data_IF_483150811291
#
_entry.id   IF_483150811291
#
_cell.length_a   1.000
_cell.length_b   1.000
_cell.length_c   1.000
_cell.angle_alpha   90.00
_cell.angle_beta   90.00
_cell.angle_gamma   90.00
#
_symmetry.space_group_name_H-M   'P 1'
#
loop_
_entity.id
_entity.type
_entity.pdbx_description
1 polymer ?
#
# COMPACT_ATOMS: atom_id res chain seq x y z
N UNK A 1 7.87 -11.87 39.64
CA UNK A 1 8.22 -10.58 38.50
C UNK A 1 7.12 -9.78 38.54
N UNK A 2 6.09 -8.74 39.18
CA UNK A 2 5.23 -8.48 38.68
C UNK A 2 4.78 -7.80 37.97
N UNK A 3 4.40 -7.39 36.52
CA UNK A 3 4.04 -6.81 35.70
C UNK A 3 3.59 -5.41 36.24
N UNK A 4 4.30 -4.13 35.76
CA UNK A 4 3.85 -2.69 36.42
C UNK A 4 3.04 -2.33 35.09
N UNK A 5 2.19 -1.32 35.44
CA UNK A 5 2.06 -0.78 34.72
C UNK A 5 2.73 0.28 33.53
N UNK A 6 3.61 0.70 33.91
CA UNK A 6 5.01 1.25 33.16
C UNK A 6 5.34 0.24 32.00
N UNK A 7 5.72 -0.92 32.57
CA UNK A 7 5.95 -2.34 31.64
C UNK A 7 4.76 -2.73 30.66
N UNK A 8 3.47 -2.76 31.09
CA UNK A 8 2.28 -2.56 29.71
C UNK A 8 2.76 -1.14 28.57
N UNK A 9 2.70 -0.28 29.22
CA UNK A 9 2.81 0.99 28.40
C UNK A 9 3.97 0.68 27.66
N UNK A 10 5.30 0.38 28.41
CA UNK A 10 6.17 0.23 27.18
C UNK A 10 5.79 -1.00 26.52
N UNK A 11 5.39 -2.24 26.49
CA UNK A 11 5.01 -2.71 25.89
C UNK A 11 4.21 -2.71 24.79
N UNK A 12 3.30 -1.82 24.83
CA UNK A 12 2.24 -1.06 23.72
C UNK A 12 3.11 -0.69 22.90
N UNK A 13 4.05 0.63 23.40
CA UNK A 13 4.45 1.13 22.37
C UNK A 13 5.45 0.66 21.65
N UNK A 14 6.28 -0.61 22.33
CA UNK A 14 7.10 -1.51 21.18
C UNK A 14 6.58 -2.08 19.82
N UNK A 15 4.87 -2.56 20.65
CA UNK A 15 4.04 -3.12 19.32
C UNK A 15 3.53 -2.36 18.26
N UNK A 16 3.37 -1.16 18.84
CA UNK A 16 3.33 -0.12 17.88
C UNK A 16 4.28 0.54 16.97
N UNK A 17 5.41 0.13 17.29
CA UNK A 17 6.59 0.66 16.85
C UNK A 17 7.11 -0.22 15.57
N UNK A 18 6.70 -1.76 16.09
CA UNK A 18 6.72 -3.10 15.37
C UNK A 18 5.52 -2.92 13.92
N UNK A 19 4.66 -2.39 14.43
CA UNK A 19 3.24 -2.60 13.40
C UNK A 19 3.69 -1.46 12.46
N UNK A 20 4.81 0.39 12.63
CA UNK A 20 4.59 0.77 12.01
C UNK A 20 5.79 0.70 10.86
N UNK A 21 7.09 -0.19 11.49
CA UNK A 21 7.97 -0.82 10.71
C UNK A 21 7.42 -2.17 9.54
N UNK A 22 6.42 -2.74 10.03
CA UNK A 22 5.94 -3.67 9.09
C UNK A 22 5.01 -3.68 7.96
N UNK A 23 4.13 -2.43 8.06
CA UNK A 23 3.55 -1.30 7.48
C UNK A 23 4.59 -0.67 6.57
N UNK A 24 5.62 0.14 6.81
CA UNK A 24 6.30 0.81 6.39
C UNK A 24 7.19 -0.26 4.81
N UNK A 25 7.36 -1.49 5.63
CA UNK A 25 7.92 -2.38 4.47
C UNK A 25 7.31 -3.06 3.31
N UNK A 26 5.86 -3.40 3.62
CA UNK A 26 4.73 -3.91 3.02
C UNK A 26 4.25 -2.60 1.85
N UNK A 27 4.22 -0.89 1.97
CA UNK A 27 4.50 -0.43 1.50
C UNK A 27 5.45 -0.06 0.37
N UNK A 28 6.69 -0.12 0.83
CA UNK A 28 8.01 0.02 -0.23
C UNK A 28 8.07 -1.51 -1.22
N UNK A 29 7.66 -2.75 -0.61
CA UNK A 29 7.90 -4.14 -1.10
C UNK A 29 6.58 -3.77 -2.53
N UNK A 30 4.74 -3.48 -2.27
CA UNK A 30 4.45 -2.93 -2.76
C UNK A 30 4.31 -1.74 -3.94
N UNK A 31 4.79 -0.77 -3.49
CA UNK A 31 5.38 0.30 -4.57
C UNK A 31 6.57 -0.21 -5.25
N UNK A 32 7.56 -0.87 -5.38
CA UNK A 32 8.58 -1.65 -5.93
C UNK A 32 8.19 -2.41 -7.12
N UNK A 33 7.10 -3.18 -6.86
CA UNK A 33 6.31 -4.08 -7.87
C UNK A 33 5.04 -3.50 -8.54
N UNK A 34 4.75 -2.37 -8.04
CA UNK A 34 4.09 -1.67 -9.22
C UNK A 34 5.05 -1.00 -9.69
N UNK A 35 5.92 -0.05 -9.57
CA UNK A 35 6.82 0.51 -10.12
C UNK A 35 7.41 -0.50 -11.20
N UNK A 36 7.88 -1.57 -11.17
CA UNK A 36 8.43 -2.71 -11.97
C UNK A 36 7.42 -3.45 -13.07
N UNK A 37 6.22 -2.90 -12.76
CA UNK A 37 5.27 -4.10 -13.25
C UNK A 37 4.39 -2.62 -14.46
N UNK A 38 4.67 -1.19 -13.82
CA UNK A 38 4.01 -0.22 -15.16
C UNK A 38 5.38 0.12 -15.83
N UNK A 39 6.72 -0.34 -15.57
CA UNK A 39 7.75 -0.20 -16.49
C UNK A 39 7.94 -0.90 -17.65
N UNK A 40 7.24 -2.35 -17.19
CA UNK A 40 7.18 -3.41 -18.54
C UNK A 40 5.83 -2.82 -18.95
N UNK A 41 4.55 -2.73 -18.49
CA UNK A 41 3.94 -2.27 -19.00
C UNK A 41 4.16 -0.84 -20.38
N UNK A 42 4.84 -0.04 -19.89
CA UNK A 42 5.07 0.84 -20.84
C UNK A 42 6.04 0.25 -21.67
N UNK A 43 7.22 -0.45 -21.53
CA UNK A 43 7.57 -0.87 -22.71
C UNK A 43 7.02 -1.72 -24.13
N UNK A 44 5.82 -2.29 -23.70
CA UNK A 44 4.79 -2.54 -24.23
C UNK A 44 3.97 -1.70 -25.02
N UNK A 45 4.68 -0.40 -24.74
CA UNK A 45 3.60 0.45 -25.73
C UNK A 45 2.33 1.08 -24.95
N UNK A 46 1.70 0.58 -23.23
CA UNK A 46 1.04 0.82 -22.69
C UNK A 46 0.65 1.84 -22.07
N UNK A 47 -0.55 2.30 -21.67
CA UNK A 47 -0.61 3.37 -21.46
C UNK A 47 -1.34 3.68 -19.77
N UNK A 48 -1.53 2.13 -19.77
CA UNK A 48 -2.62 2.11 -18.52
C UNK A 48 -2.07 0.69 -17.94
N UNK A 49 -2.12 0.90 -16.45
CA UNK A 49 -1.55 -0.32 -15.11
C UNK A 49 -2.61 -0.52 -14.62
N UNK A 50 -3.01 -1.36 -14.53
CA UNK A 50 -4.00 -2.19 -13.41
C UNK A 50 -3.42 -2.95 -12.42
N UNK A 51 -3.97 -3.39 -11.12
CA UNK A 51 -3.51 -4.09 -10.35
C UNK A 51 -4.60 -4.38 -8.96
N UNK A 52 -4.97 -5.33 -8.65
CA UNK A 52 -5.72 -5.16 -7.51
C UNK A 52 -4.60 -5.07 -5.86
N UNK A 53 -5.27 -4.49 -5.12
CA UNK A 53 -4.33 -4.42 -3.52
C UNK A 53 -5.00 -4.71 -3.01
N UNK A 54 -4.42 -5.55 -1.54
CA UNK A 54 -5.01 -5.39 -0.70
C UNK A 54 -5.47 -4.58 0.25
N UNK A 55 -6.90 -4.37 0.50
CA UNK A 55 -7.24 -3.36 1.67
C UNK A 55 -6.69 -4.13 3.03
N UNK A 56 -5.69 -3.76 3.63
CA UNK A 56 -4.76 -3.84 4.47
C UNK A 56 -5.42 -2.85 5.99
N UNK A 57 -5.07 -1.67 5.58
CA UNK A 57 -6.05 -0.53 6.64
C UNK A 57 -5.83 0.69 5.54
N UNK A 58 -7.04 1.88 5.88
CA UNK A 58 -7.02 3.09 5.30
C UNK A 58 -5.56 3.75 4.70
N UNK A 59 -4.77 3.77 6.07
CA UNK A 59 -3.65 4.31 6.24
C UNK A 59 -2.75 3.42 5.62
N UNK A 60 -2.51 2.54 5.26
CA UNK A 60 -1.85 1.69 4.28
C UNK A 60 -1.85 2.17 2.98
N UNK A 61 -3.35 2.19 2.34
CA UNK A 61 -3.99 2.87 1.11
C UNK A 61 -3.21 4.38 0.88
N UNK A 62 -3.58 5.10 1.73
CA UNK A 62 -3.11 6.61 1.56
C UNK A 62 -1.58 6.42 1.11
N UNK A 63 -1.00 5.88 2.29
CA UNK A 63 0.44 5.53 2.19
C UNK A 63 1.45 5.25 0.56
N UNK A 64 0.69 4.52 0.49
CA UNK A 64 0.83 3.83 -0.56
C UNK A 64 0.52 4.62 -2.01
N UNK A 65 -0.49 5.06 -2.31
CA UNK A 65 -1.08 5.98 -3.38
C UNK A 65 -0.28 7.27 -3.38
N UNK A 66 -0.17 7.98 -1.98
CA UNK A 66 0.88 9.08 -2.11
C UNK A 66 1.88 9.13 -2.42
N UNK A 67 3.00 7.81 -2.39
CA UNK A 67 4.37 7.31 -2.72
C UNK A 67 3.87 7.52 -4.17
N UNK A 68 3.15 6.49 -4.60
CA UNK A 68 2.86 6.44 -5.95
C UNK A 68 2.63 7.77 -7.04
N UNK A 69 2.03 9.05 -6.15
CA UNK A 69 1.78 10.23 -6.98
C UNK A 69 2.93 10.69 -6.71
N UNK A 70 3.72 10.35 -5.87
CA UNK A 70 4.79 11.07 -5.57
C UNK A 70 6.38 10.97 -6.96
N UNK A 71 5.79 9.44 -7.46
CA UNK A 71 6.82 9.51 -8.71
C UNK A 71 6.46 10.05 -10.11
N UNK A 72 4.96 8.73 -10.04
CA UNK A 72 4.18 9.29 -11.34
C UNK A 72 2.89 11.03 -11.10
N UNK A 73 3.81 12.13 -11.43
CA UNK A 73 2.98 12.88 -10.74
C UNK A 73 2.21 13.40 -11.86
N UNK A 74 2.84 12.83 -12.94
CA UNK A 74 1.57 13.53 -14.47
C UNK A 74 0.87 12.49 -14.89
N UNK A 75 0.50 11.25 -13.90
CA UNK A 75 -0.60 10.28 -14.35
C UNK A 75 -1.67 10.63 -13.59
N UNK A 76 -2.39 9.35 -14.17
CA UNK A 76 -3.82 9.82 -13.24
C UNK A 76 -4.08 8.64 -12.61
N UNK A 77 -3.95 9.03 -10.97
CA UNK A 77 -4.65 7.33 -10.61
C UNK A 77 -5.19 7.50 -10.14
N UNK A 78 -6.34 6.26 -9.94
CA UNK A 78 -7.90 6.19 -9.88
C UNK A 78 -8.08 4.82 -8.72
N UNK A 79 -8.35 4.65 -8.16
CA UNK A 79 -9.01 3.27 -7.12
C UNK A 79 -10.56 3.24 -7.14
N UNK A 80 -10.60 1.69 -7.34
CA UNK A 80 -11.92 1.21 -6.80
C UNK A 80 -12.14 0.25 -6.29
N UNK A 81 -12.94 0.34 -4.76
CA UNK A 81 -13.50 -0.85 -4.44
C UNK A 81 -14.22 -2.02 -5.17
N UNK A 82 -13.32 -3.18 -5.28
CA UNK A 82 -13.96 -4.36 -5.68
C UNK A 82 -14.26 -5.33 -3.99
N UNK A 83 -15.52 -5.46 -4.53
CA UNK A 83 -16.35 -6.45 -3.59
C UNK A 83 -16.38 -7.36 -4.42
N UNK A 84 -15.46 -8.76 -4.42
CA UNK A 84 -15.54 -9.71 -4.73
C UNK A 84 -16.38 -10.36 -3.36
N UNK A 85 -17.03 -12.14 -3.87
CA UNK A 85 -17.91 -12.91 -2.35
C UNK A 85 -16.70 -12.87 -1.52
N UNK A 86 -15.60 -12.61 -1.48
CA UNK A 86 -14.33 -13.21 -0.57
C UNK A 86 -14.39 -12.56 0.73
N UNK A 87 -13.92 -13.10 1.80
CA UNK A 87 -13.34 -12.85 2.96
C UNK A 87 -12.52 -11.25 3.16
N UNK A 88 -11.67 -11.34 1.76
CA UNK A 88 -10.75 -10.36 1.45
C UNK A 88 -11.60 -9.02 0.49
N UNK A 89 -11.06 -7.75 1.04
CA UNK A 89 -11.48 -6.69 0.14
C UNK A 89 -10.32 -6.12 -0.54
N UNK A 90 -10.44 -5.82 -1.64
CA UNK A 90 -9.86 -5.59 -2.52
C UNK A 90 -9.86 -3.91 -2.82
N UNK A 91 -9.05 -3.19 -3.16
CA UNK A 91 -8.90 -2.02 -4.08
C UNK A 91 -7.93 -2.47 -5.10
N UNK A 92 -8.89 -1.89 -6.61
CA UNK A 92 -8.11 -2.04 -7.83
C UNK A 92 -7.84 -0.15 -7.65
N UNK A 93 -6.56 -0.23 -7.95
CA UNK A 93 -5.35 0.75 -8.37
C UNK A 93 -4.40 0.46 -10.15
N UNK A 94 -5.63 1.79 -10.58
CA UNK A 94 -5.68 2.17 -12.05
C UNK A 94 -4.73 3.54 -12.66
N UNK A 95 -3.78 3.18 -12.49
CA UNK A 95 -2.74 4.35 -13.62
C UNK A 95 -2.35 4.35 -14.77
N UNK A 96 -2.75 6.01 -15.49
CA UNK A 96 -2.86 5.96 -16.72
C UNK A 96 -2.01 7.14 -16.66
N UNK A 97 -1.26 6.90 -18.08
CA UNK A 97 0.07 8.21 -18.31
C UNK A 97 -0.22 8.43 -19.58
N UNK A 98 0.13 9.79 -20.19
CA UNK A 98 0.38 9.91 -21.40
C UNK A 98 1.43 9.93 -22.28
#
# INVERSE_FOLDING_TARGET
MKITREDLKKMYLEHMEAERIRLAKMIEEEFKTIVQELLNENLSGRFLYQRKCYEYSETYLNSLLTRLQSVFVDSKIQTAFITDDGPQKYVLVKIEWA
#
